data_IF_358459186119
#
_entry.id   IF_358459186119
#
_cell.length_a   1.000
_cell.length_b   1.000
_cell.length_c   1.000
_cell.angle_alpha   90.00
_cell.angle_beta   90.00
_cell.angle_gamma   90.00
#
_symmetry.space_group_name_H-M   'P 1'
#
loop_
_entity.id
_entity.type
_entity.pdbx_description
1 polymer ?
#
# COMPACT_ATOMS: atom_id res chain seq x y z
N UNK A 1 3.64 -4.03 -11.12
CA UNK A 1 4.22 -4.72 -10.18
C UNK A 1 4.86 -5.64 -10.45
N UNK A 2 4.74 -6.05 -11.51
CA UNK A 2 5.04 -8.19 -12.50
C UNK A 2 6.71 -7.47 -12.57
N UNK A 3 7.11 -6.44 -13.09
CA UNK A 3 8.35 -6.03 -13.61
C UNK A 3 9.42 -6.46 -12.55
N UNK A 4 8.82 -5.80 -11.16
CA UNK A 4 9.96 -5.72 -10.14
C UNK A 4 9.92 -6.95 -9.66
N UNK A 5 9.35 -8.56 -10.03
CA UNK A 5 9.25 -9.44 -8.89
C UNK A 5 10.79 -9.91 -8.46
N UNK A 6 10.87 -10.32 -7.20
CA UNK A 6 11.82 -10.49 -6.28
C UNK A 6 12.62 -9.30 -5.93
N UNK A 7 12.29 -8.22 -6.36
CA UNK A 7 12.81 -6.52 -6.17
C UNK A 7 12.10 -6.18 -4.34
N UNK A 8 13.12 -5.11 -3.96
CA UNK A 8 12.78 -4.55 -2.63
C UNK A 8 12.14 -3.06 -3.45
N UNK A 9 10.50 -2.68 -3.11
CA UNK A 9 9.84 -1.90 -3.69
C UNK A 9 9.79 -0.67 -2.72
N UNK A 10 9.46 0.52 -2.93
CA UNK A 10 9.19 1.51 -2.36
C UNK A 10 7.97 2.17 -2.96
N UNK A 11 6.21 1.95 -2.61
CA UNK A 11 5.19 2.30 -3.57
C UNK A 11 4.49 3.33 -2.03
N UNK A 12 3.88 3.71 -2.41
CA UNK A 12 2.76 4.86 -2.08
C UNK A 12 1.18 3.66 -2.43
N UNK A 13 -0.13 3.76 -1.71
CA UNK A 13 -1.09 3.14 -1.71
C UNK A 13 -1.84 3.69 -0.48
N UNK A 14 -3.65 3.85 -0.75
CA UNK A 14 -4.46 4.29 -0.36
C UNK A 14 -4.98 2.87 0.48
N UNK A 15 -4.95 2.42 1.25
CA UNK A 15 -5.69 1.36 2.41
C UNK A 15 -7.33 1.73 1.99
N UNK A 16 -7.65 0.53 0.99
CA UNK A 16 -9.10 0.15 1.05
C UNK A 16 -9.52 -0.66 2.23
N UNK A 17 -9.01 -1.77 2.39
CA UNK A 17 -9.15 -2.75 3.62
C UNK A 17 -8.07 -3.82 3.90
N UNK A 18 -8.17 -4.49 5.23
CA UNK A 18 -7.47 -5.14 5.00
C UNK A 18 -8.19 -6.09 6.31
N UNK A 19 -7.55 -7.91 5.76
CA UNK A 19 -7.91 -8.67 6.85
C UNK A 19 -6.68 -9.34 7.74
N UNK A 20 -7.26 -9.43 9.31
CA UNK A 20 -6.56 -9.68 9.95
C UNK A 20 -6.58 -11.16 10.21
N UNK A 21 -6.00 -12.01 10.68
CA UNK A 21 -5.47 -13.63 10.75
C UNK A 21 -4.56 -13.96 11.74
N UNK A 22 -5.11 -14.99 12.04
CA UNK A 22 -3.95 -15.93 13.40
C UNK A 22 -3.17 -16.62 12.43
N UNK A 23 -1.76 -16.72 13.06
CA UNK A 23 -0.96 -17.71 12.49
C UNK A 23 -1.15 -18.86 13.62
N UNK A 24 -0.83 -20.14 13.12
CA UNK A 24 -0.75 -21.54 14.08
C UNK A 24 0.21 -21.51 15.40
N UNK A 25 0.85 -20.15 15.54
CA UNK A 25 1.72 -20.13 16.82
C UNK A 25 1.11 -18.76 17.62
N UNK A 26 -0.42 -18.01 17.34
CA UNK A 26 -1.19 -17.32 18.21
C UNK A 26 -1.02 -15.70 17.63
N UNK A 27 -0.10 -15.50 16.54
CA UNK A 27 0.78 -14.52 16.51
C UNK A 27 -0.45 -13.84 15.43
N UNK A 28 -0.44 -12.40 15.22
CA UNK A 28 -1.51 -11.81 14.30
C UNK A 28 -0.60 -11.75 12.72
N UNK A 29 -1.26 -11.78 11.66
CA UNK A 29 -0.81 -11.28 10.45
C UNK A 29 -1.84 -10.54 9.84
N UNK A 30 -1.62 -10.24 8.85
CA UNK A 30 -2.66 -9.34 8.23
C UNK A 30 -2.73 -9.05 6.49
N UNK A 31 -3.25 -9.04 5.64
CA UNK A 31 -4.02 -9.07 4.44
C UNK A 31 -4.23 -7.67 4.18
N UNK A 32 -3.42 -6.71 3.27
CA UNK A 32 -3.70 -5.58 2.81
C UNK A 32 -4.11 -5.16 1.48
N UNK A 33 -5.36 -4.26 0.73
CA UNK A 33 -5.54 -4.43 -0.52
C UNK A 33 -5.89 -2.52 -0.16
N UNK A 34 -4.50 -2.17 -1.36
CA UNK A 34 -4.25 -0.88 -1.51
C UNK A 34 -4.91 -0.22 -2.85
N UNK A 35 -4.96 0.98 -3.46
CA UNK A 35 -4.68 1.50 -4.86
C UNK A 35 -4.21 2.23 -4.79
N UNK A 36 -2.71 2.31 -5.53
CA UNK A 36 -1.57 3.37 -6.43
C UNK A 36 -2.39 4.39 -6.72
N UNK A 37 -1.76 5.39 -7.38
CA UNK A 37 -2.13 6.43 -7.96
C UNK A 37 -2.79 6.18 -8.99
N UNK A 38 -2.65 5.50 -9.54
CA UNK A 38 -3.41 5.32 -11.03
C UNK A 38 -4.54 4.43 -10.80
N UNK A 39 -4.73 4.41 -9.47
CA UNK A 39 -6.15 2.95 -9.01
C UNK A 39 -5.81 1.86 -9.84
N UNK A 40 -4.65 1.12 -9.82
CA UNK A 40 -3.75 0.10 -9.83
C UNK A 40 -4.26 -0.46 -8.48
N UNK A 41 -4.39 -1.96 -8.26
CA UNK A 41 -4.69 -2.69 -7.04
C UNK A 41 -3.16 -2.67 -6.68
N UNK A 42 -3.04 -2.72 -5.20
CA UNK A 42 -1.63 -3.19 -4.70
C UNK A 42 -2.13 -4.39 -3.59
N UNK A 43 -2.03 -5.71 -3.84
CA UNK A 43 -2.02 -6.33 -2.38
C UNK A 43 -0.80 -6.54 -1.82
N UNK A 44 -1.00 -6.85 -0.55
CA UNK A 44 -0.10 -7.18 0.98
C UNK A 44 -0.23 -7.83 1.66
N UNK A 45 1.08 -8.30 2.06
CA UNK A 45 1.07 -9.56 3.12
C UNK A 45 1.51 -8.94 4.04
N UNK A 46 1.27 -8.49 5.66
CA UNK A 46 1.86 -8.32 7.01
C UNK A 46 2.62 -9.41 7.71
N UNK A 47 3.46 -9.69 7.61
CA UNK A 47 4.01 -10.87 8.49
C UNK A 47 3.98 -10.32 10.19
N UNK A 48 3.99 -10.86 11.10
CA UNK A 48 3.87 -11.15 12.82
C UNK A 48 4.95 -10.04 12.83
N UNK A 49 6.32 -10.20 12.72
CA UNK A 49 7.06 -9.56 13.27
C UNK A 49 7.34 -7.43 12.66
N UNK A 50 6.60 -7.61 10.90
CA UNK A 50 6.39 -6.43 10.64
C UNK A 50 5.54 -5.98 10.98
N UNK A 51 3.85 -6.56 11.22
CA UNK A 51 2.92 -5.50 11.57
C UNK A 51 2.98 -5.66 13.00
N UNK A 52 3.50 -6.22 13.92
CA UNK A 52 3.83 -5.80 15.16
C UNK A 52 4.73 -4.39 15.47
N UNK A 53 5.47 -4.17 14.54
CA UNK A 53 6.42 -2.97 14.51
C UNK A 53 5.49 -1.56 13.63
N UNK A 54 5.04 -2.31 12.61
CA UNK A 54 4.19 -0.98 11.69
C UNK A 54 2.63 -1.89 11.35
N UNK A 55 1.55 -1.39 12.44
CA UNK A 55 0.65 -1.69 12.68
C UNK A 55 -0.20 -0.78 11.16
N UNK A 56 -1.31 -1.55 10.81
CA UNK A 56 -2.24 -0.78 10.24
C UNK A 56 -2.88 0.11 11.09
N UNK A 57 -3.13 1.33 10.62
CA UNK A 57 -3.62 2.59 11.47
C UNK A 57 -4.78 3.11 11.31
N UNK A 58 -5.60 1.70 10.30
CA UNK A 58 -6.95 2.77 9.48
C UNK A 58 -6.48 2.87 8.25
N UNK A 59 -8.10 3.28 7.57
CA UNK A 59 -8.03 4.12 6.39
C UNK A 59 -6.91 5.15 6.02
N UNK A 60 -5.77 5.11 5.27
CA UNK A 60 -5.26 6.26 4.83
C UNK A 60 -4.31 6.02 3.72
N UNK A 61 -3.68 6.78 3.55
CA UNK A 61 -2.48 6.79 2.47
C UNK A 61 -1.02 6.21 3.41
N UNK A 62 -0.58 5.04 2.77
CA UNK A 62 0.89 4.42 3.45
C UNK A 62 1.69 4.23 2.58
N UNK A 63 3.06 4.80 2.78
CA UNK A 63 4.47 4.69 2.53
C UNK A 63 4.66 2.95 2.78
N UNK A 64 4.51 2.03 1.20
CA UNK A 64 4.63 0.60 1.65
C UNK A 64 5.80 0.16 1.22
N UNK A 65 6.91 -0.33 2.35
CA UNK A 65 8.33 -1.10 1.71
C UNK A 65 8.37 -2.62 2.00
N UNK A 66 9.07 -3.04 1.02
CA UNK A 66 8.54 -4.60 1.05
C UNK A 66 8.97 -5.51 -0.39
N UNK A 67 9.47 -6.80 -0.34
CA UNK A 67 9.66 -7.28 -1.37
C UNK A 67 8.27 -8.01 -2.12
N UNK A 68 8.45 -7.74 -3.81
CA UNK A 68 7.70 -8.54 -4.03
C UNK A 68 7.43 -9.23 -4.80
N UNK A 69 6.58 -10.54 -4.51
CA UNK A 69 6.34 -12.48 -4.56
C UNK A 69 5.45 -12.77 -5.47
N UNK A 70 5.59 -13.26 -5.82
CA UNK A 70 4.23 -13.87 -6.84
C UNK A 70 4.44 -15.24 -6.21
N UNK A 71 2.93 -15.88 -5.32
CA UNK A 71 2.57 -16.88 -4.94
C UNK A 71 1.40 -17.18 -5.53
N UNK A 72 0.97 -19.15 -5.78
CA UNK A 72 -0.34 -18.92 -6.31
C UNK A 72 -0.86 -18.31 -7.83
N UNK A 73 0.37 -17.73 -8.70
CA UNK A 73 -0.36 -16.37 -9.68
C UNK A 73 -0.94 -15.14 -9.06
N UNK A 74 -0.43 -14.62 -7.77
CA UNK A 74 -0.98 -13.44 -7.06
C UNK A 74 0.51 -12.64 -6.97
N UNK A 75 0.90 -11.55 -7.64
CA UNK A 75 1.64 -10.93 -6.96
C UNK A 75 1.28 -10.11 -5.87
N UNK A 76 2.06 -9.94 -4.97
CA UNK A 76 1.95 -9.51 -3.33
C UNK A 76 3.12 -8.92 -3.08
N UNK A 77 3.35 -7.65 -2.14
CA UNK A 77 4.40 -7.60 -1.81
C UNK A 77 4.25 -7.60 -0.01
N UNK A 78 5.54 -8.56 0.39
CA UNK A 78 5.86 -8.28 1.64
C UNK A 78 6.13 -7.58 2.11
N UNK A 79 5.79 -7.06 3.27
CA UNK A 79 6.25 -5.57 3.77
C UNK A 79 6.94 -5.88 4.92
N UNK A 80 8.01 -5.60 4.85
CA UNK A 80 8.93 -5.17 5.57
C UNK A 80 8.47 -3.56 6.40
N UNK A 81 8.16 -2.75 6.13
CA UNK A 81 7.86 -1.00 6.89
C UNK A 81 6.41 -0.69 5.95
N UNK A 82 5.76 0.14 7.12
CA UNK A 82 4.51 0.15 6.97
C UNK A 82 4.46 1.35 7.31
N UNK A 83 4.27 2.48 6.74
CA UNK A 83 4.25 4.30 7.33
C UNK A 83 3.10 4.73 6.67
N UNK A 84 2.37 5.25 7.96
CA UNK A 84 0.85 6.37 7.80
C UNK A 84 1.62 7.32 7.21
N UNK A 85 1.12 8.18 6.17
CA UNK A 85 1.17 9.12 5.28
C UNK A 85 0.48 10.26 6.25
N UNK A 86 0.69 11.65 6.87
CA UNK A 86 0.14 12.28 7.46
C UNK A 86 -0.64 13.19 6.25
N UNK A 87 -1.89 12.78 5.73
CA UNK A 87 -2.62 13.87 4.68
C UNK A 87 -2.68 15.29 5.42
N UNK A 88 -2.04 16.38 4.79
CA UNK A 88 -2.07 17.72 5.09
C UNK A 88 -3.03 18.01 3.67
N UNK A 89 -4.35 18.70 4.28
CA UNK A 89 -5.26 19.38 3.34
C UNK A 89 -4.71 20.47 2.56
N UNK A 90 -3.74 20.15 1.88
CA UNK A 90 -3.39 20.57 0.58
C UNK A 90 -4.50 20.85 -0.68
N UNK A 91 -4.65 21.82 -1.71
CA UNK A 91 -5.46 21.21 -2.43
C UNK A 91 -4.96 20.32 -3.55
N UNK A 92 -3.67 19.58 -3.69
CA UNK A 92 -3.39 18.96 -3.92
C UNK A 92 -3.58 17.60 -3.88
N UNK A 93 -3.41 17.33 -3.07
CA UNK A 93 -3.89 16.15 -1.91
C UNK A 93 -5.15 15.71 -2.09
N UNK A 94 -6.33 16.20 -2.66
CA UNK A 94 -7.40 15.83 -3.20
C UNK A 94 -7.33 14.99 -4.29
N UNK A 95 -6.09 15.09 -5.20
CA UNK A 95 -6.17 14.33 -6.42
C UNK A 95 -5.83 12.76 -5.77
N UNK A 96 -5.39 12.42 -4.96
CA UNK A 96 -4.73 11.01 -4.61
C UNK A 96 -6.31 9.81 -4.52
N UNK A 97 -7.83 10.45 -3.89
CA UNK A 97 -8.79 9.92 -3.81
C UNK A 97 -9.68 10.89 -3.57
N UNK A 98 -10.78 10.89 -4.54
CA UNK A 98 -11.77 11.55 -4.74
C UNK A 98 -12.98 10.80 -4.21
N UNK A 99 -14.10 11.02 -3.30
CA UNK A 99 -14.62 10.37 -3.02
C UNK A 99 -16.26 10.77 -3.52
N UNK A 100 -16.51 11.82 -4.48
CA UNK A 100 -17.43 11.77 -5.35
C UNK A 100 -17.60 12.01 -6.74
N UNK A 101 -16.35 11.11 -7.26
CA UNK A 101 -16.08 11.50 -8.79
C UNK A 101 -15.28 10.35 -9.32
N UNK A 102 -16.00 9.98 -10.54
CA UNK A 102 -14.70 8.86 -11.50
C UNK A 102 -13.61 9.59 -11.57
N UNK A 103 -12.42 8.78 -12.32
CA UNK A 103 -11.17 8.94 -12.99
C UNK A 103 -10.66 10.45 -13.29
N UNK A 104 -10.23 11.21 -12.63
CA UNK A 104 -10.10 12.61 -13.11
C UNK A 104 -8.78 12.34 -14.17
N UNK A 105 -9.51 13.07 -15.67
CA UNK A 105 -8.36 12.71 -16.45
C UNK A 105 -7.35 13.93 -16.09
N UNK A 106 -5.57 13.26 -16.40
CA UNK A 106 -4.34 14.41 -16.40
C UNK A 106 -4.03 15.91 -15.98
N UNK A 107 -3.89 15.17 -14.52
CA UNK A 107 -3.46 16.36 -13.70
C UNK A 107 -1.98 16.12 -13.74
N UNK A 108 -1.48 16.30 -14.57
CA UNK A 108 0.41 16.43 -14.55
C UNK A 108 1.58 16.89 -13.56
N UNK A 109 0.50 17.22 -11.94
CA UNK A 109 1.47 17.79 -10.76
C UNK A 109 1.77 16.66 -9.50
N UNK A 110 2.60 15.64 -9.79
CA UNK A 110 3.35 15.13 -8.41
C UNK A 110 3.99 15.62 -7.85
N UNK A 111 3.70 16.03 -6.42
CA UNK A 111 4.47 16.43 -5.47
C UNK A 111 5.68 15.26 -4.97
N UNK A 112 5.68 14.41 -5.14
CA UNK A 112 6.35 13.05 -5.05
C UNK A 112 7.17 11.97 -6.44
N UNK A 113 7.96 12.80 -6.49
CA UNK A 113 8.78 12.21 -7.61
C UNK A 113 9.45 10.67 -6.95
N UNK A 114 8.83 9.56 -8.25
CA UNK A 114 8.88 8.20 -7.79
C UNK A 114 11.08 8.31 -7.73
N UNK A 115 11.62 8.25 -6.76
CA UNK A 115 12.99 8.11 -6.53
C UNK A 115 13.25 6.71 -7.58
N UNK A 116 14.01 6.84 -8.44
CA UNK A 116 14.74 5.41 -9.47
C UNK A 116 15.60 4.47 -8.63
#
# INVERSE_FOLDING_TARGET
MYLHLNKTVEIYGYLVTAKNTGTSNGNRMSFGTFLDYNGDWIDTVHFPPSLKKYPIQGKAVYKITGKVVAEFDFITIEVTTLERQHYRSDTKTTAFYNPKGGPKDNDNHSPFKLIK
#
